data_IF_043305714171
#
_entry.id   IF_043305714171
#
_cell.length_a   1.000
_cell.length_b   1.000
_cell.length_c   1.000
_cell.angle_alpha   90.00
_cell.angle_beta   90.00
_cell.angle_gamma   90.00
#
_symmetry.space_group_name_H-M   'P 1'
#
loop_
_entity.id
_entity.type
_entity.pdbx_description
1 polymer ?
#
# COMPACT_ATOMS: atom_id res chain seq x y z
N UNK A 1 -11.61 2.78 36.63
CA UNK A 1 -11.78 2.41 35.19
C UNK A 1 -10.41 3.52 34.42
N UNK A 2 -9.45 3.24 34.57
CA UNK A 2 -8.18 3.95 34.26
C UNK A 2 -9.14 4.09 32.82
N UNK A 3 -8.96 5.55 32.67
CA UNK A 3 -9.15 5.55 30.96
C UNK A 3 -8.11 5.93 30.35
N UNK A 4 -7.30 4.58 29.69
CA UNK A 4 -6.33 4.22 28.56
C UNK A 4 -6.55 5.09 27.69
N UNK A 5 -5.81 5.89 27.50
CA UNK A 5 -5.62 6.75 26.62
C UNK A 5 -5.54 6.08 25.06
N UNK A 6 -6.51 6.17 24.38
CA UNK A 6 -6.82 5.26 22.87
C UNK A 6 -5.80 5.21 22.55
N UNK A 7 -5.34 3.81 21.90
CA UNK A 7 -3.99 3.39 20.98
C UNK A 7 -3.80 3.86 20.00
N UNK A 8 -2.43 4.77 20.05
CA UNK A 8 -2.40 5.75 19.08
C UNK A 8 -1.11 5.60 18.12
N UNK A 9 -0.92 5.39 17.02
CA UNK A 9 0.62 4.64 16.29
C UNK A 9 0.52 6.13 15.50
N UNK A 10 2.17 5.58 15.01
CA UNK A 10 2.88 6.57 13.31
C UNK A 10 2.49 5.59 12.71
N UNK A 11 1.60 6.39 11.45
CA UNK A 11 1.57 5.87 10.02
C UNK A 11 2.48 6.29 9.14
N UNK A 12 3.64 5.80 8.87
CA UNK A 12 4.87 5.95 8.02
C UNK A 12 4.37 5.81 6.57
N UNK A 13 3.62 6.84 6.10
CA UNK A 13 2.91 6.43 5.15
C UNK A 13 2.72 8.32 4.33
N UNK A 14 3.51 8.68 3.18
CA UNK A 14 2.41 9.43 2.33
C UNK A 14 1.09 9.69 1.53
N UNK A 15 0.69 7.91 1.51
CA UNK A 15 -0.87 8.02 0.78
C UNK A 15 -1.93 8.32 1.75
N UNK A 16 -2.94 8.93 1.16
CA UNK A 16 -3.91 9.42 1.61
C UNK A 16 -5.24 8.22 1.92
N UNK A 17 -4.75 7.39 0.75
CA UNK A 17 -5.62 6.29 1.27
C UNK A 17 -5.34 5.47 2.41
N UNK A 18 -4.26 4.90 2.66
CA UNK A 18 -3.97 4.76 4.18
C UNK A 18 -4.56 5.45 5.32
N UNK A 19 -3.93 6.42 5.11
CA UNK A 19 -4.76 6.92 6.34
C UNK A 19 -5.98 7.35 6.23
N UNK A 20 -6.87 7.28 5.30
CA UNK A 20 -8.35 7.09 5.08
C UNK A 20 -8.95 5.74 6.20
N UNK A 21 -8.07 4.57 5.45
CA UNK A 21 -8.61 3.37 6.08
C UNK A 21 -8.39 3.17 7.37
N UNK A 22 -6.92 3.67 7.92
CA UNK A 22 -6.76 3.39 9.58
C UNK A 22 -8.28 4.37 10.27
N UNK A 23 -8.76 5.38 9.43
CA UNK A 23 -9.59 6.59 10.24
C UNK A 23 -10.87 5.71 10.17
N UNK A 24 -11.08 4.67 8.88
CA UNK A 24 -12.36 4.26 8.55
C UNK A 24 -12.61 3.27 9.99
N UNK A 25 -11.03 2.32 10.16
CA UNK A 25 -11.36 2.16 11.56
C UNK A 25 -11.48 2.13 12.97
N UNK A 26 -11.58 3.68 12.98
CA UNK A 26 -11.63 4.25 14.25
C UNK A 26 -9.96 4.28 15.03
N UNK A 27 -9.13 4.16 14.42
CA UNK A 27 -7.76 4.15 14.72
C UNK A 27 -6.89 5.32 14.91
N UNK A 28 -7.13 6.30 16.15
CA UNK A 28 -5.92 7.24 15.60
C UNK A 28 -4.79 6.97 15.50
N UNK A 29 -4.05 8.13 14.68
CA UNK A 29 -2.89 7.98 13.97
C UNK A 29 -2.23 9.48 14.03
N UNK A 30 -1.07 9.09 13.58
CA UNK A 30 0.22 10.50 13.22
C UNK A 30 0.79 10.17 12.09
N UNK A 31 0.30 10.71 11.08
CA UNK A 31 1.69 10.54 9.94
C UNK A 31 3.01 11.31 10.53
N UNK A 32 3.28 9.99 10.03
CA UNK A 32 5.06 10.59 9.87
C UNK A 32 5.67 11.04 8.64
N UNK A 33 6.13 11.55 8.29
CA UNK A 33 6.69 12.29 7.01
C UNK A 33 8.13 11.71 7.10
N UNK A 34 8.83 10.82 6.50
CA UNK A 34 9.92 10.13 7.01
C UNK A 34 10.45 10.63 4.87
N UNK A 35 11.85 11.31 4.89
CA UNK A 35 12.46 11.52 4.22
C UNK A 35 12.43 10.17 3.06
N UNK A 36 12.45 10.35 1.88
CA UNK A 36 12.70 9.35 0.92
C UNK A 36 14.41 9.21 0.88
N UNK A 37 14.92 7.94 0.89
CA UNK A 37 16.36 8.01 0.66
C UNK A 37 17.21 8.37 -0.79
N UNK A 38 18.21 8.56 -0.63
CA UNK A 38 19.08 9.27 -2.25
C UNK A 38 18.57 7.87 -3.05
N UNK A 39 18.41 7.73 -4.12
CA UNK A 39 18.36 7.17 -5.38
C UNK A 39 16.95 6.71 -6.05
N UNK A 40 16.55 5.64 -6.45
CA UNK A 40 15.31 4.89 -7.00
C UNK A 40 14.92 4.23 -5.55
N UNK A 41 14.26 4.68 -4.70
CA UNK A 41 12.99 4.39 -3.40
C UNK A 41 12.73 3.01 -4.08
N UNK A 42 12.70 2.09 -3.43
CA UNK A 42 12.30 0.55 -3.41
C UNK A 42 12.85 0.11 -4.91
N UNK A 43 13.97 -0.41 -5.38
CA UNK A 43 14.34 -1.53 -6.72
C UNK A 43 14.19 -2.59 -6.02
N UNK A 44 13.73 -3.44 -7.09
CA UNK A 44 13.50 -4.91 -6.76
C UNK A 44 14.93 -5.71 -7.07
N UNK A 45 15.22 -6.23 -6.51
CA UNK A 45 16.36 -7.20 -6.63
C UNK A 45 16.29 -8.38 -7.45
N UNK A 46 17.51 -8.32 -8.28
CA UNK A 46 17.77 -9.37 -9.19
C UNK A 46 17.35 -11.37 -8.09
N UNK A 47 16.38 -11.66 -9.05
CA UNK A 47 15.57 -12.77 -8.40
C UNK A 47 14.92 -12.78 -7.69
N UNK A 48 14.49 -11.80 -7.53
CA UNK A 48 13.67 -11.26 -6.01
C UNK A 48 11.77 -11.32 -6.07
N UNK A 49 11.37 -12.52 -5.73
CA UNK A 49 9.94 -12.84 -6.47
C UNK A 49 9.23 -11.40 -5.52
N UNK A 50 8.00 -10.84 -6.52
CA UNK A 50 7.31 -10.06 -6.30
C UNK A 50 6.16 -10.55 -4.67
N UNK A 51 6.30 -11.35 -4.15
CA UNK A 51 5.78 -11.02 -2.38
C UNK A 51 7.22 -10.68 -1.60
N UNK A 52 8.47 -11.53 -1.75
CA UNK A 52 9.66 -10.98 -1.30
C UNK A 52 9.97 -9.32 -1.42
N UNK A 53 9.41 -9.02 -2.55
CA UNK A 53 9.46 -7.59 -2.69
C UNK A 53 8.90 -6.58 -2.11
N UNK A 54 7.74 -7.09 -2.23
CA UNK A 54 6.68 -6.27 -1.39
C UNK A 54 6.67 -6.15 -0.15
N UNK A 55 7.35 -7.11 0.60
CA UNK A 55 7.24 -7.61 2.47
C UNK A 55 8.88 -6.80 2.89
N UNK A 56 9.52 -7.32 1.90
CA UNK A 56 10.89 -6.29 1.82
C UNK A 56 10.92 -4.48 1.73
N UNK A 57 9.62 -4.28 0.60
CA UNK A 57 9.58 -3.00 0.85
C UNK A 57 8.75 -2.26 1.89
N UNK A 58 8.30 -2.99 2.56
CA UNK A 58 6.88 -2.44 3.73
C UNK A 58 7.82 -2.63 4.71
N UNK A 59 8.78 -4.02 4.92
CA UNK A 59 9.73 -3.45 6.34
C UNK A 59 10.82 -2.50 6.39
N UNK A 60 11.50 -2.25 5.10
CA UNK A 60 12.35 -0.89 4.91
C UNK A 60 11.47 0.31 5.77
N UNK A 61 10.51 0.31 4.78
CA UNK A 61 9.92 1.82 5.35
C UNK A 61 9.41 1.72 6.62
N UNK A 62 9.12 0.46 7.37
CA UNK A 62 9.07 0.30 8.59
C UNK A 62 10.30 0.60 9.77
N UNK A 63 11.42 -0.02 8.94
CA UNK A 63 13.18 0.17 9.65
C UNK A 63 12.97 1.74 9.67
N UNK A 64 13.32 2.55 8.13
CA UNK A 64 13.41 3.78 8.27
C UNK A 64 12.62 4.23 8.82
N UNK A 65 11.13 4.37 9.14
CA UNK A 65 10.33 5.16 9.94
C UNK A 65 11.03 4.79 11.55
N UNK A 66 10.65 3.98 12.02
CA UNK A 66 11.45 3.69 13.41
C UNK A 66 13.09 4.49 13.58
N UNK A 67 14.12 4.37 12.33
CA UNK A 67 14.98 5.04 12.60
C UNK A 67 15.27 6.89 12.79
N UNK A 68 14.17 7.62 11.65
CA UNK A 68 13.56 8.71 11.80
C UNK A 68 13.17 8.75 13.00
N UNK A 69 11.96 8.27 14.06
CA UNK A 69 11.16 8.49 14.99
C UNK A 69 12.59 8.78 15.95
N UNK A 70 13.69 7.71 16.15
CA UNK A 70 14.99 8.00 17.21
C UNK A 70 15.29 9.02 16.49
N UNK A 71 15.80 9.52 15.30
CA UNK A 71 16.96 10.28 15.05
C UNK A 71 16.35 11.87 15.62
N UNK A 72 14.68 11.48 15.64
CA UNK A 72 13.83 13.34 15.67
C UNK A 72 13.51 12.94 17.01
N UNK A 73 13.94 12.53 18.29
CA UNK A 73 14.03 11.96 19.40
C UNK A 73 11.59 12.23 19.69
N UNK A 74 11.33 11.55 18.84
CA UNK A 74 9.65 11.49 18.57
C UNK A 74 9.56 10.57 20.37
N UNK A 75 8.29 10.71 20.68
CA UNK A 75 7.56 9.90 21.27
C UNK A 75 7.54 8.51 21.11
N UNK A 76 7.78 7.51 21.63
CA UNK A 76 7.72 5.80 21.27
C UNK A 76 6.38 5.38 20.98
N UNK A 77 5.80 5.52 19.69
CA UNK A 77 4.77 4.68 19.84
C UNK A 77 4.47 3.67 18.57
N UNK A 78 3.92 2.93 18.98
CA UNK A 78 3.28 1.80 17.59
C UNK A 78 3.89 2.48 16.38
N UNK A 79 5.02 2.39 15.23
CA UNK A 79 4.61 2.71 14.01
C UNK A 79 4.25 1.64 12.68
N UNK A 80 3.30 2.12 11.86
CA UNK A 80 2.74 1.26 10.69
C UNK A 80 3.05 1.64 9.65
N UNK A 81 3.88 0.81 8.56
CA UNK A 81 4.16 1.14 7.84
C UNK A 81 3.42 -0.36 6.30
N UNK A 82 3.49 0.27 5.04
CA UNK A 82 2.74 -0.79 4.17
C UNK A 82 3.21 -0.39 2.70
N UNK A 83 3.65 -1.52 1.95
CA UNK A 83 3.71 -1.27 0.45
C UNK A 83 3.00 -1.96 -0.46
N UNK A 84 2.81 -0.99 -1.50
CA UNK A 84 1.70 -1.93 -2.61
C UNK A 84 2.22 -2.82 -4.09
N UNK A 85 2.34 -3.69 -4.12
CA UNK A 85 2.31 -3.50 -6.00
C UNK A 85 1.55 -4.64 -6.98
N UNK A 86 2.01 -4.26 -7.87
CA UNK A 86 0.16 -4.58 -9.00
C UNK A 86 1.38 -5.76 -9.83
N UNK A 87 1.16 -7.01 -10.12
CA UNK A 87 2.02 -8.08 -10.65
C UNK A 87 1.18 -9.01 -11.83
N UNK A 88 1.42 -8.33 -12.93
CA UNK A 88 0.52 -9.28 -14.18
C UNK A 88 2.00 -10.21 -14.48
N UNK A 89 1.51 -11.37 -14.85
CA UNK A 89 2.11 -12.54 -15.04
C UNK A 89 4.10 -12.80 -14.43
N UNK A 90 3.53 -12.22 -13.31
CA UNK A 90 5.08 -12.05 -12.50
C UNK A 90 5.86 -10.90 -12.66
N UNK A 91 5.31 -10.38 -13.40
CA UNK A 91 6.27 -9.21 -13.65
C UNK A 91 5.87 -8.00 -12.64
N UNK A 92 6.71 -7.02 -11.75
CA UNK A 92 5.71 -5.65 -11.01
C UNK A 92 5.52 -4.79 -12.15
N UNK A 93 4.24 -4.31 -12.37
CA UNK A 93 3.94 -3.05 -12.49
C UNK A 93 4.01 -1.73 -11.95
N UNK A 94 4.86 -0.82 -11.68
CA UNK A 94 5.30 -0.15 -10.98
C UNK A 94 4.65 1.27 -10.88
N UNK A 95 4.84 2.46 -10.72
CA UNK A 95 4.27 3.69 -10.48
C UNK A 95 4.84 4.28 -12.32
N UNK A 96 3.62 4.61 -12.74
CA UNK A 96 3.72 5.03 -14.59
C UNK A 96 4.89 6.45 -14.67
N UNK A 97 5.79 6.10 -15.35
CA UNK A 97 6.90 7.40 -15.11
C UNK A 97 6.06 8.59 -15.80
N UNK A 98 5.51 8.38 -17.11
CA UNK A 98 4.86 9.34 -17.89
C UNK A 98 3.94 8.47 -17.76
N UNK A 99 2.85 9.79 -19.01
CA UNK A 99 1.67 9.43 -19.65
C UNK A 99 1.52 7.91 -20.34
N UNK A 100 2.83 7.80 -21.65
CA UNK A 100 2.48 7.04 -22.12
C UNK A 100 3.16 5.48 -21.80
N UNK A 101 3.63 5.71 -20.60
CA UNK A 101 3.74 4.45 -19.68
C UNK A 101 2.89 4.43 -18.97
N UNK A 102 1.93 5.02 -18.15
CA UNK A 102 0.54 4.74 -17.80
C UNK A 102 -0.45 4.04 -18.81
N UNK A 103 -0.48 4.75 -20.35
CA UNK A 103 -1.12 3.98 -21.20
C UNK A 103 -0.99 2.28 -21.55
N UNK A 104 0.18 2.27 -21.25
CA UNK A 104 1.41 0.83 -21.57
C UNK A 104 0.59 -0.02 -20.56
N UNK A 105 0.80 0.30 -19.50
CA UNK A 105 0.70 -0.59 -18.22
C UNK A 105 -0.69 -0.91 -18.16
N UNK A 106 -2.04 0.29 -18.51
CA UNK A 106 -3.25 0.10 -18.39
C UNK A 106 -3.50 -1.01 -20.11
N UNK A 107 -3.40 -0.93 -20.74
CA UNK A 107 -2.91 -1.62 -22.14
C UNK A 107 -3.02 -3.35 -21.59
N UNK A 108 -2.10 -2.92 -20.93
CA UNK A 108 -0.94 -4.50 -20.41
C UNK A 108 -2.11 -4.93 -19.43
N UNK A 109 -2.82 -4.51 -18.71
CA UNK A 109 -4.01 -5.08 -17.83
C UNK A 109 -5.20 -4.70 -18.50
N UNK A 110 -5.48 -4.51 -19.35
CA UNK A 110 -6.84 -4.43 -20.34
C UNK A 110 -7.76 -6.12 -20.25
N UNK A 111 -8.71 -6.32 -20.16
CA UNK A 111 -9.19 -7.78 -20.28
C UNK A 111 -8.19 -9.02 -19.17
N UNK A 112 -6.74 -8.40 -18.55
CA UNK A 112 -6.46 -9.73 -17.62
C UNK A 112 -7.35 -9.80 -16.64
N UNK A 113 -6.34 -10.77 -15.73
CA UNK A 113 -6.49 -11.01 -14.41
C UNK A 113 -5.25 -10.63 -13.90
N UNK A 114 -5.04 -9.62 -12.84
CA UNK A 114 -3.56 -9.34 -12.19
C UNK A 114 -3.76 -9.62 -10.96
N UNK A 115 -2.37 -9.68 -10.02
CA UNK A 115 -2.77 -9.72 -8.47
C UNK A 115 -2.11 -8.56 -7.92
N UNK A 116 -2.67 -8.14 -6.62
CA UNK A 116 -2.18 -6.91 -5.98
C UNK A 116 -1.86 -7.51 -4.63
N UNK A 117 -0.49 -7.24 -4.28
CA UNK A 117 -0.07 -7.75 -3.30
C UNK A 117 0.41 -6.51 -2.68
N UNK A 118 -0.42 -6.60 -1.23
CA UNK A 118 0.05 -5.24 -0.28
C UNK A 118 0.36 -6.01 0.81
N UNK A 119 1.85 -5.81 1.40
CA UNK A 119 2.60 -6.29 2.74
C UNK A 119 2.11 -4.99 3.78
N UNK A 120 2.32 -5.22 4.82
CA UNK A 120 1.92 -4.01 6.10
C UNK A 120 3.10 -4.88 7.42
N UNK A 121 3.92 -3.74 7.47
CA UNK A 121 4.78 -3.81 8.73
C UNK A 121 4.46 -3.05 9.69
N UNK A 122 4.45 -3.63 10.80
CA UNK A 122 4.06 -3.34 12.62
C UNK A 122 5.08 -3.31 13.12
N UNK A 123 6.21 -2.05 13.74
CA UNK A 123 6.82 -1.98 14.59
C UNK A 123 5.83 -1.82 16.11
N UNK A 124 6.05 -2.16 17.31
CA UNK A 124 5.46 -2.32 18.29
C UNK A 124 6.87 -3.13 19.36
N UNK A 125 7.00 -1.89 20.11
CA UNK A 125 8.44 -1.93 20.83
C UNK A 125 9.34 -2.40 20.17
N UNK A 126 10.47 -3.43 20.34
CA UNK A 126 10.89 -3.83 19.80
C UNK A 126 10.74 -5.31 19.08
N UNK A 127 9.88 -4.93 18.77
CA UNK A 127 8.34 -6.68 17.19
C UNK A 127 8.57 -5.78 16.09
N UNK A 128 8.97 -6.23 15.40
CA UNK A 128 8.29 -6.33 13.95
C UNK A 128 7.52 -7.34 14.02
N UNK A 129 6.16 -7.01 13.38
CA UNK A 129 5.34 -8.22 12.63
C UNK A 129 5.01 -7.54 11.58
N UNK A 130 4.81 -8.93 10.93
CA UNK A 130 4.64 -8.60 9.40
C UNK A 130 3.25 -9.42 8.98
N UNK A 131 2.60 -8.96 7.70
CA UNK A 131 1.40 -10.03 7.16
C UNK A 131 1.57 -9.22 5.59
N UNK A 132 1.01 -9.98 4.34
CA UNK A 132 0.83 -9.46 3.32
C UNK A 132 -0.50 -10.22 3.11
N UNK A 133 -1.44 -9.14 2.18
CA UNK A 133 -2.58 -9.49 1.48
C UNK A 133 -2.26 -9.70 -0.08
N UNK A 134 -3.06 -10.63 -0.54
CA UNK A 134 -2.38 -11.40 -1.96
C UNK A 134 -4.78 -10.77 -2.44
N UNK A 135 -4.58 -9.92 -3.54
CA UNK A 135 -6.02 -10.07 -4.14
C UNK A 135 -6.10 -10.20 -5.61
N UNK A 136 -6.41 -10.99 -6.61
CA UNK A 136 -6.72 -10.83 -7.81
C UNK A 136 -7.47 -9.67 -7.97
N UNK A 137 -7.30 -9.31 -9.46
CA UNK A 137 -8.44 -8.26 -9.87
C UNK A 137 -7.98 -8.67 -11.15
N UNK A 138 -9.58 -8.65 -11.57
CA UNK A 138 -10.35 -8.82 -13.43
C UNK A 138 -10.60 -7.57 -13.68
N UNK A 139 -10.09 -6.66 -14.78
CA UNK A 139 -10.47 -5.52 -15.61
C UNK A 139 -11.17 -6.32 -16.43
N UNK A 140 -12.31 -5.71 -16.99
CA UNK A 140 -12.91 -5.96 -18.58
C UNK A 140 -11.61 -5.37 -19.84
N UNK A 141 -12.39 -5.52 -20.58
CA UNK A 141 -11.33 -5.11 -21.89
C UNK A 141 -11.69 -3.87 -21.95
N UNK A 142 -10.63 -2.34 -22.20
CA UNK A 142 -10.76 -1.47 -21.70
C UNK A 142 -10.19 -0.82 -23.54
N UNK A 143 -11.56 0.42 -23.69
CA UNK A 143 -10.96 0.72 -25.39
C UNK A 143 -9.40 1.70 -25.05
N UNK A 144 -9.22 2.09 -26.26
CA UNK A 144 -8.23 2.81 -26.39
C UNK A 144 -8.02 4.61 -26.02
N UNK A 145 -9.65 4.52 -26.07
CA UNK A 145 -10.08 6.40 -25.74
C UNK A 145 -10.06 6.39 -24.36
N UNK A 146 -11.29 5.12 -23.75
CA UNK A 146 -11.37 5.16 -22.82
C UNK A 146 -9.99 5.06 -21.79
N UNK A 147 -9.22 4.54 -22.34
CA UNK A 147 -7.88 4.62 -21.41
C UNK A 147 -7.37 6.18 -21.44
N UNK A 148 -7.16 6.50 -22.77
CA UNK A 148 -6.47 8.14 -22.84
C UNK A 148 -7.34 8.81 -22.07
N UNK A 149 -8.42 9.09 -22.12
CA UNK A 149 -9.21 9.89 -20.80
C UNK A 149 -9.08 9.52 -19.50
N UNK A 150 -9.23 8.06 -19.02
CA UNK A 150 -8.48 7.95 -17.87
C UNK A 150 -6.77 8.62 -17.63
N UNK A 151 -5.99 8.53 -18.28
CA UNK A 151 -4.81 9.06 -18.33
C UNK A 151 -4.69 10.71 -17.73
N UNK A 152 -5.76 11.32 -18.98
CA UNK A 152 -5.90 12.53 -19.04
C UNK A 152 -6.93 13.60 -17.81
N UNK A 153 -7.34 12.20 -16.37
CA UNK A 153 -7.55 12.75 -15.18
C UNK A 153 -6.82 12.93 -14.37
N UNK A 154 -5.51 12.75 -14.50
CA UNK A 154 -4.60 12.92 -13.45
C UNK A 154 -4.44 11.23 -12.45
N UNK A 155 -5.44 10.38 -12.47
CA UNK A 155 -5.73 9.18 -11.70
C UNK A 155 -4.73 8.60 -11.63
N UNK A 156 -4.05 7.98 -12.99
CA UNK A 156 -2.86 6.90 -12.72
C UNK A 156 -1.71 7.67 -11.87
N UNK A 157 -1.39 8.63 -11.74
CA UNK A 157 -0.21 8.85 -11.50
C UNK A 157 0.00 8.62 -9.91
N UNK A 158 1.14 7.90 -9.26
CA UNK A 158 1.80 7.74 -8.29
C UNK A 158 1.18 6.30 -7.75
N UNK A 159 0.38 5.92 -8.74
CA UNK A 159 -0.18 4.74 -8.28
C UNK A 159 0.61 3.41 -9.17
N UNK A 160 0.48 2.34 -8.56
CA UNK A 160 0.77 1.28 -8.46
C UNK A 160 0.20 0.29 -9.59
N UNK A 161 0.72 -0.21 -11.10
CA UNK A 161 -0.49 -0.71 -12.00
C UNK A 161 -1.29 0.66 -12.57
N UNK A 162 -0.55 2.02 -12.74
CA UNK A 162 -1.54 2.87 -12.68
C UNK A 162 -3.25 3.06 -13.03
N UNK A 163 -3.52 2.93 -11.98
CA UNK A 163 -5.11 2.71 -11.30
C UNK A 163 -5.08 2.72 -9.91
N UNK A 164 -6.37 2.95 -9.44
CA UNK A 164 -6.91 2.81 -8.06
C UNK A 164 -8.17 2.22 -7.99
N UNK A 165 -8.40 1.07 -7.45
CA UNK A 165 -9.96 0.69 -7.21
C UNK A 165 -11.18 1.69 -6.81
N UNK A 166 -10.51 2.72 -6.22
CA UNK A 166 -11.58 3.65 -5.29
C UNK A 166 -11.83 4.62 -6.36
N UNK A 167 -11.35 4.54 -7.18
CA UNK A 167 -11.67 5.83 -8.25
C UNK A 167 -12.21 5.63 -9.32
N UNK A 168 -12.29 6.39 -10.43
CA UNK A 168 -12.63 6.32 -11.64
C UNK A 168 -12.07 4.31 -12.41
N UNK A 169 -11.49 4.50 -11.80
CA UNK A 169 -10.83 3.03 -12.66
C UNK A 169 -11.75 1.98 -11.97
N UNK A 170 -12.37 1.87 -10.67
CA UNK A 170 -13.39 1.24 -10.45
C UNK A 170 -14.65 1.10 -11.71
N UNK A 171 -14.63 1.51 -12.87
CA UNK A 171 -15.13 1.36 -14.26
C UNK A 171 -14.75 0.69 -14.76
N UNK A 172 -13.35 -0.11 -14.49
CA UNK A 172 -12.79 -1.08 -15.42
C UNK A 172 -12.49 -2.64 -14.17
N UNK A 173 -13.04 -2.42 -13.13
CA UNK A 173 -12.80 -3.63 -12.53
C UNK A 173 -13.64 -4.53 -12.33
N UNK A 174 -14.04 -5.68 -13.39
CA UNK A 174 -15.06 -6.50 -13.54
C UNK A 174 -15.33 -7.76 -11.79
N UNK A 175 -14.53 -7.49 -11.51
CA UNK A 175 -14.23 -8.59 -10.40
C UNK A 175 -12.84 -8.92 -9.11
N UNK A 176 -12.79 -8.75 -8.17
CA UNK A 176 -12.01 -8.78 -7.32
C UNK A 176 -12.15 -10.37 -6.15
N UNK A 177 -11.13 -11.12 -5.86
CA UNK A 177 -11.24 -12.02 -5.33
C UNK A 177 -9.68 -11.53 -4.15
N UNK A 178 -10.36 -11.26 -2.87
CA UNK A 178 -9.23 -10.95 -1.87
C UNK A 178 -9.83 -9.66 -1.12
N UNK A 179 -8.99 -8.95 -0.86
CA UNK A 179 -8.98 -7.70 0.05
C UNK A 179 -8.98 -6.54 -0.59
N UNK A 180 -10.70 -5.75 -0.74
CA UNK A 180 -10.66 -4.62 -1.82
C UNK A 180 -9.75 -3.44 -0.87
N UNK A 181 -9.52 -3.37 0.33
CA UNK A 181 -8.37 -2.27 1.50
C UNK A 181 -7.49 -3.08 1.38
N UNK A 182 -6.85 -4.39 0.73
CA UNK A 182 -5.74 -4.45 0.51
C UNK A 182 -5.46 -4.07 -1.03
N UNK A 183 -5.95 -4.19 -2.05
CA UNK A 183 -6.32 -3.29 -3.56
C UNK A 183 -5.98 -1.73 -3.03
N UNK A 184 -6.40 -1.25 -1.89
CA UNK A 184 -6.72 0.20 -1.97
C UNK A 184 -5.16 0.36 -1.66
N UNK A 185 -4.57 -0.33 -0.25
CA UNK A 185 -3.31 -0.25 -0.11
C UNK A 185 -3.19 -0.61 1.39
N UNK A 186 -4.27 -0.82 2.11
CA UNK A 186 -3.99 -0.95 3.40
C UNK A 186 -4.74 -2.34 3.56
N UNK A 187 -4.31 -3.56 3.67
CA UNK A 187 -5.57 -4.20 4.01
C UNK A 187 -5.33 -4.75 5.67
N UNK A 188 -7.05 -4.66 5.25
CA UNK A 188 -7.46 -4.05 7.07
C UNK A 188 -7.38 -4.91 8.09
N UNK A 189 -8.08 -6.08 7.67
CA UNK A 189 -8.03 -7.55 8.41
C UNK A 189 -6.83 -8.07 8.58
N UNK A 190 -5.66 -8.01 7.88
CA UNK A 190 -4.47 -8.48 8.30
C UNK A 190 -3.84 -7.24 9.07
N UNK A 191 -4.26 -6.04 8.78
CA UNK A 191 -3.87 -5.01 9.73
C UNK A 191 -4.28 -4.78 11.41
N UNK A 192 -5.32 -5.18 11.34
CA UNK A 192 -6.08 -5.59 12.72
C UNK A 192 -5.91 -6.89 13.44
N UNK A 193 -5.13 -7.78 12.61
CA UNK A 193 -4.32 -9.08 13.16
C UNK A 193 -3.27 -8.47 14.05
N UNK A 194 -2.28 -7.86 13.14
CA UNK A 194 -1.22 -7.36 13.59
C UNK A 194 -0.81 -6.41 14.65
N UNK A 195 -1.82 -5.57 14.99
CA UNK A 195 -2.45 -4.60 15.81
C UNK A 195 -2.86 -5.58 17.23
N UNK A 196 -4.14 -6.55 17.26
CA UNK A 196 -4.53 -7.52 18.39
C UNK A 196 -3.17 -8.24 18.91
N UNK A 197 -2.59 -8.95 17.34
CA UNK A 197 -1.14 -9.31 17.95
C UNK A 197 -0.29 -8.44 18.71
N UNK A 198 -0.13 -7.46 18.64
CA UNK A 198 0.85 -6.48 19.66
C UNK A 198 0.32 -5.88 20.61
N UNK A 199 -1.17 -6.30 21.34
CA UNK A 199 -1.90 -6.26 22.27
C UNK A 199 -2.18 -4.88 22.30
N UNK A 200 -2.25 -3.89 20.55
CA UNK A 200 -3.21 -2.86 20.67
C UNK A 200 -4.82 -3.42 20.38
N UNK A 201 -5.74 -2.87 21.06
CA UNK A 201 -7.01 -2.63 20.61
C UNK A 201 -7.69 -1.51 20.17
N UNK A 202 -8.73 -2.39 19.17
CA UNK A 202 -9.12 -1.47 17.81
C UNK A 202 -10.91 -1.90 18.08
N UNK A 203 -11.22 -0.78 17.59
CA UNK A 203 -12.75 -1.01 17.56
C UNK A 203 -13.85 -2.44 17.64
#
# INVERSE_FOLDING_TARGET
MTDALPARLYLASASPRRRELLTQIGLPHEVLRVPAPPGEDEPQHLGESAADYVRRTARDKAERGRDWLRAQSLPLMPLLAADTTVILAGQVLGKPADRDDAIRILQALSGQTHQVHTAVALWSGERLLESVSITEVQMRPLQPDEIARYCDSGEPYGKAGAYGIQGLAGTFIARIDGSYTGVMGLPLFETANLLRAAGIAIP
#
